data_IF_073287109733
#
_entry.id   IF_073287109733
#
_cell.length_a   1.000
_cell.length_b   1.000
_cell.length_c   1.000
_cell.angle_alpha   90.00
_cell.angle_beta   90.00
_cell.angle_gamma   90.00
#
_symmetry.space_group_name_H-M   'P 1'
#
loop_
_entity.id
_entity.type
_entity.pdbx_description
1 polymer ?
#
# COMPACT_ATOMS: atom_id res chain seq x y z
N UNK A 1 12.49 17.05 19.62
CA UNK A 1 12.55 15.46 19.09
C UNK A 1 14.08 16.25 17.82
N UNK A 2 15.14 15.83 18.17
CA UNK A 2 16.00 16.34 16.71
C UNK A 2 16.31 14.79 15.73
N UNK A 3 15.36 14.36 14.80
CA UNK A 3 15.99 13.55 14.13
C UNK A 3 16.57 13.59 13.36
N UNK A 4 17.81 13.98 13.11
CA UNK A 4 19.32 14.38 12.31
C UNK A 4 18.68 13.38 11.08
N UNK A 5 18.27 14.14 10.20
CA UNK A 5 18.52 13.74 8.81
C UNK A 5 19.73 14.51 8.21
N UNK A 6 20.64 13.86 8.55
CA UNK A 6 21.63 13.71 7.77
C UNK A 6 21.77 13.07 6.31
N UNK A 7 20.80 12.17 6.29
CA UNK A 7 20.37 11.62 4.53
C UNK A 7 19.42 12.23 3.94
N UNK A 8 20.25 12.63 2.24
CA UNK A 8 19.58 13.59 1.40
C UNK A 8 18.39 13.18 0.91
N UNK A 9 18.36 11.40 1.02
CA UNK A 9 17.46 10.83 0.31
C UNK A 9 16.02 10.63 1.41
N UNK A 10 16.05 11.22 2.47
CA UNK A 10 14.69 11.56 3.51
C UNK A 10 14.44 12.55 3.58
N UNK A 11 13.06 12.90 3.96
CA UNK A 11 12.68 14.26 4.56
C UNK A 11 11.94 14.21 5.69
N UNK A 12 11.92 15.22 6.93
CA UNK A 12 10.80 15.07 7.96
C UNK A 12 9.62 14.83 7.30
N UNK A 13 8.62 14.10 7.90
CA UNK A 13 6.65 13.88 7.61
C UNK A 13 6.67 15.69 8.27
N UNK A 14 5.71 16.41 7.96
CA UNK A 14 5.75 17.79 9.08
C UNK A 14 4.52 17.14 10.07
N UNK A 15 4.47 17.43 11.04
CA UNK A 15 3.21 17.91 12.10
C UNK A 15 2.04 18.79 11.73
N UNK A 16 0.85 18.42 12.00
CA UNK A 16 -0.57 19.07 12.03
C UNK A 16 -0.83 19.90 13.28
N UNK A 17 -0.95 20.85 13.48
CA UNK A 17 -1.64 21.45 14.80
C UNK A 17 -2.85 21.37 14.61
N UNK A 18 -3.64 21.25 13.58
CA UNK A 18 -5.13 21.07 13.67
C UNK A 18 -5.75 19.11 13.27
N UNK A 19 -4.32 18.69 13.46
CA UNK A 19 -4.88 16.79 13.37
C UNK A 19 -5.01 16.65 14.75
N UNK A 20 -5.64 15.47 14.25
CA UNK A 20 -6.37 14.76 15.75
C UNK A 20 -6.54 13.06 15.84
N UNK A 21 -5.94 12.76 16.75
CA UNK A 21 -5.96 11.50 16.47
C UNK A 21 -7.54 10.78 17.19
N UNK A 22 -8.18 10.03 16.09
CA UNK A 22 -9.20 9.30 16.16
C UNK A 22 -10.15 7.95 16.02
N UNK A 23 -10.66 7.45 16.29
CA UNK A 23 -10.99 6.13 15.92
C UNK A 23 -11.74 5.34 14.73
N UNK A 24 -12.11 6.67 14.15
CA UNK A 24 -12.72 6.18 12.96
C UNK A 24 -12.37 6.71 11.26
N UNK A 25 -11.39 5.94 10.88
CA UNK A 25 -10.71 6.91 9.02
C UNK A 25 -11.29 6.34 8.25
N UNK A 26 -12.02 7.07 7.50
CA UNK A 26 -12.77 6.52 6.69
C UNK A 26 -11.69 6.23 5.17
N UNK A 27 -10.27 6.40 5.52
CA UNK A 27 -9.13 6.20 4.20
C UNK A 27 -8.55 5.48 4.55
N UNK A 28 -9.13 3.62 4.77
CA UNK A 28 -8.73 2.68 4.35
C UNK A 28 -8.70 2.25 3.14
N UNK A 29 -9.69 2.50 2.51
CA UNK A 29 -9.95 2.03 1.05
C UNK A 29 -9.32 2.16 0.10
N UNK A 30 -8.42 1.35 -0.26
CA UNK A 30 -7.62 1.13 -1.66
C UNK A 30 -8.36 1.79 -2.83
N UNK A 31 -7.83 2.47 -3.68
CA UNK A 31 -8.61 2.79 -5.23
C UNK A 31 -8.49 1.93 -5.71
N UNK A 32 -8.14 0.89 -5.84
CA UNK A 32 -8.71 -0.46 -6.93
C UNK A 32 -9.92 -1.09 -5.47
N UNK A 33 -10.05 -1.07 -4.11
CA UNK A 33 -11.19 -1.59 -3.84
C UNK A 33 -12.16 -0.26 -3.93
N UNK A 34 -11.94 1.00 -3.93
CA UNK A 34 -13.11 1.79 -4.47
C UNK A 34 -13.25 1.29 -5.97
N UNK A 35 -12.47 1.32 -7.02
CA UNK A 35 -12.65 1.23 -8.47
C UNK A 35 -13.95 -0.41 -8.09
N UNK A 36 -13.67 -1.76 -7.47
CA UNK A 36 -14.31 -2.59 -7.48
C UNK A 36 -15.71 -2.11 -6.49
N UNK A 37 -15.94 -1.27 -5.69
CA UNK A 37 -17.37 -0.76 -4.86
C UNK A 37 -17.88 -0.32 -6.22
N UNK A 38 -17.44 0.66 -6.85
CA UNK A 38 -17.78 1.69 -8.34
C UNK A 38 -18.44 0.48 -8.97
N UNK A 39 -17.40 -0.39 -9.79
CA UNK A 39 -18.04 -1.01 -10.47
C UNK A 39 -19.25 -2.16 -10.35
N UNK A 40 -18.97 -2.71 -9.31
CA UNK A 40 -20.30 -3.36 -8.53
C UNK A 40 -21.94 -2.31 -8.38
N UNK A 41 -21.75 -0.95 -7.97
CA UNK A 41 -22.98 -0.09 -8.24
C UNK A 41 -23.36 -0.01 -9.66
N UNK A 42 -22.25 0.37 -10.49
CA UNK A 42 -22.69 1.02 -11.94
C UNK A 42 -22.70 0.08 -12.97
N UNK A 43 -22.27 -1.28 -12.54
CA UNK A 43 -21.96 -2.12 -13.98
C UNK A 43 -22.49 -3.31 -13.66
N UNK A 44 -22.37 -4.05 -12.41
CA UNK A 44 -22.40 -5.06 -12.44
C UNK A 44 -23.78 -5.50 -11.99
N UNK A 45 -24.18 -6.69 -12.27
CA UNK A 45 -25.77 -7.00 -12.39
C UNK A 45 -26.42 -6.12 -13.73
N UNK A 46 -25.95 -5.04 -14.04
CA UNK A 46 -26.80 -4.23 -15.36
C UNK A 46 -26.30 -4.63 -16.60
N UNK A 47 -26.84 -4.35 -17.84
CA UNK A 47 -26.75 -3.72 -19.16
C UNK A 47 -25.90 -3.52 -19.17
N UNK A 48 -24.43 -3.32 -19.73
CA UNK A 48 -23.35 -2.75 -19.84
C UNK A 48 -22.40 -3.06 -21.35
N UNK A 49 -21.83 -2.46 -22.03
CA UNK A 49 -20.72 -2.27 -22.89
C UNK A 49 -19.05 -3.08 -22.21
N UNK A 50 -18.29 -3.54 -22.29
CA UNK A 50 -16.90 -3.54 -22.03
C UNK A 50 -16.37 -3.79 -23.66
N UNK A 51 -15.21 -3.45 -23.38
CA UNK A 51 -14.38 -3.18 -24.49
C UNK A 51 -12.81 -3.91 -23.88
N UNK A 52 -11.96 -4.49 -24.63
CA UNK A 52 -10.75 -4.56 -24.38
C UNK A 52 -9.91 -4.62 -25.16
N UNK A 53 -9.00 -4.33 -24.97
CA UNK A 53 -7.55 -4.11 -26.29
C UNK A 53 -6.29 -4.99 -25.64
N UNK A 54 -6.07 -5.42 -25.82
CA UNK A 54 -4.41 -6.36 -26.08
C UNK A 54 -3.28 -5.68 -25.77
N UNK A 55 -3.54 -4.80 -27.36
CA UNK A 55 -2.48 -4.16 -27.62
C UNK A 55 -2.96 -2.56 -27.92
N UNK A 56 -2.36 -1.60 -27.57
CA UNK A 56 -3.00 0.11 -27.80
C UNK A 56 -1.09 0.92 -27.40
N UNK A 57 -1.68 2.30 -27.63
CA UNK A 57 -0.67 3.16 -27.25
C UNK A 57 -0.62 3.36 -25.42
N UNK A 58 -1.38 2.96 -24.72
CA UNK A 58 -1.50 2.87 -23.35
C UNK A 58 -1.45 1.18 -22.96
N UNK A 59 -0.73 0.69 -23.58
CA UNK A 59 -0.41 -0.85 -23.58
C UNK A 59 -2.25 -1.44 -23.43
N UNK A 60 -2.31 -2.86 -22.90
CA UNK A 60 -3.64 -3.58 -22.66
C UNK A 60 -4.62 -2.59 -21.67
N UNK A 61 -5.75 -2.80 -22.25
CA UNK A 61 -6.61 -1.85 -21.54
C UNK A 61 -8.27 -2.50 -21.66
N UNK A 62 -9.22 -2.92 -20.50
CA UNK A 62 -10.43 -2.70 -20.23
C UNK A 62 -11.10 -1.86 -19.77
N UNK A 63 -12.33 -1.63 -20.68
CA UNK A 63 -12.54 -0.02 -20.33
C UNK A 63 -14.68 -0.65 -20.35
N UNK A 64 -14.91 -0.48 -19.28
CA UNK A 64 -16.52 -0.53 -18.78
C UNK A 64 -17.73 0.06 -19.34
N UNK A 65 -18.67 0.65 -19.59
CA UNK A 65 -19.28 1.36 -20.42
C UNK A 65 -20.56 1.23 -20.22
N UNK A 66 -21.77 2.45 -19.25
CA UNK A 66 -22.65 2.26 -19.22
C UNK A 66 -23.73 3.52 -19.35
N UNK A 67 -24.96 3.85 -20.01
CA UNK A 67 -25.98 4.81 -20.31
C UNK A 67 -26.44 4.55 -19.14
N UNK A 68 -26.39 5.32 -18.40
CA UNK A 68 -27.14 5.20 -17.01
C UNK A 68 -28.40 7.32 -16.76
N UNK A 69 -29.38 6.87 -16.46
CA UNK A 69 -30.27 8.04 -16.25
C UNK A 69 -29.79 9.35 -17.67
N UNK A 70 -29.47 9.08 -18.42
CA UNK A 70 -29.01 9.81 -19.73
C UNK A 70 -27.70 10.32 -19.36
N UNK A 71 -26.52 9.76 -18.52
CA UNK A 71 -25.12 10.20 -18.14
C UNK A 71 -24.67 8.97 -18.75
N UNK A 72 -23.58 8.66 -19.61
CA UNK A 72 -22.31 7.76 -19.49
C UNK A 72 -21.27 7.74 -18.48
N UNK A 73 -21.25 6.27 -18.07
CA UNK A 73 -20.18 6.61 -17.20
C UNK A 73 -18.83 5.27 -17.47
N UNK A 74 -17.79 5.79 -17.47
CA UNK A 74 -17.12 4.79 -17.69
C UNK A 74 -15.89 4.50 -16.77
N UNK A 75 -15.41 3.14 -16.81
CA UNK A 75 -14.18 2.65 -16.20
C UNK A 75 -13.01 2.26 -16.98
N UNK A 76 -12.38 3.59 -17.02
CA UNK A 76 -11.61 2.67 -17.70
C UNK A 76 -10.05 2.17 -16.42
N UNK A 77 -9.53 0.78 -17.37
CA UNK A 77 -8.49 0.39 -16.39
C UNK A 77 -7.08 0.29 -17.64
N UNK A 78 -6.52 0.69 -17.25
CA UNK A 78 -4.96 0.58 -17.40
C UNK A 78 -3.74 0.13 -16.87
N UNK A 79 -2.73 0.42 -17.77
CA UNK A 79 -1.60 -0.12 -16.47
C UNK A 79 -0.97 1.08 -15.59
N UNK A 80 -1.37 2.46 -16.08
CA UNK A 80 -1.01 3.20 -14.94
C UNK A 80 -2.00 3.53 -13.93
N UNK A 81 -3.29 3.23 -13.89
CA UNK A 81 -4.11 3.11 -12.85
C UNK A 81 -5.72 2.97 -13.59
N UNK A 82 -6.91 3.08 -12.76
CA UNK A 82 -8.04 3.53 -13.11
C UNK A 82 -8.79 4.76 -13.08
N UNK A 83 -9.43 4.75 -14.30
CA UNK A 83 -9.66 6.04 -14.12
C UNK A 83 -11.56 6.01 -14.00
N UNK A 84 -12.31 6.69 -13.41
CA UNK A 84 -13.67 6.95 -13.45
C UNK A 84 -14.15 8.22 -14.23
N UNK A 85 -14.84 7.82 -15.09
CA UNK A 85 -15.05 9.16 -16.55
C UNK A 85 -16.77 9.02 -16.56
N UNK A 86 -17.29 10.14 -16.19
CA UNK A 86 -18.87 10.72 -16.78
C UNK A 86 -18.81 11.68 -18.02
N UNK A 87 -19.38 11.39 -18.62
CA UNK A 87 -19.85 12.72 -19.72
C UNK A 87 -21.54 12.68 -20.28
N UNK A 88 -22.25 13.64 -19.96
CA UNK A 88 -23.88 13.97 -20.78
C UNK A 88 -24.01 13.00 -21.72
N UNK A 89 -25.13 12.25 -22.27
CA UNK A 89 -25.53 11.64 -22.95
C UNK A 89 -25.62 12.33 -24.62
N UNK A 90 -25.74 13.90 -23.87
CA UNK A 90 -26.14 15.08 -24.93
C UNK A 90 -24.71 15.60 -25.73
N UNK A 91 -23.63 15.26 -25.18
CA UNK A 91 -22.70 15.74 -25.39
C UNK A 91 -21.63 14.93 -26.35
N UNK A 92 -22.22 13.63 -26.01
CA UNK A 92 -22.01 12.54 -26.82
C UNK A 92 -22.34 12.51 -28.75
N UNK A 93 -21.38 12.65 -29.31
CA UNK A 93 -22.18 13.12 -31.01
C UNK A 93 -22.45 11.86 -31.52
N UNK A 94 -23.78 11.95 -31.78
CA UNK A 94 -24.26 10.66 -32.73
C UNK A 94 -25.09 11.35 -33.66
N UNK A 95 -25.30 10.22 -35.06
CA UNK A 95 -25.47 10.55 -36.61
C UNK A 95 -27.27 10.14 -36.01
N UNK A 96 -27.83 11.22 -37.25
CA UNK A 96 -29.28 11.27 -37.38
C UNK A 96 -30.21 9.87 -37.39
N UNK A 97 -29.28 8.98 -38.45
CA UNK A 97 -29.73 7.93 -38.84
C UNK A 97 -29.26 7.06 -37.18
N UNK A 98 -28.23 6.97 -36.50
CA UNK A 98 -28.13 5.84 -35.45
C UNK A 98 -29.11 6.21 -34.66
N UNK A 99 -29.55 7.67 -34.13
CA UNK A 99 -30.90 7.66 -33.67
C UNK A 99 -31.91 7.41 -34.12
N UNK A 100 -32.39 7.34 -35.51
CA UNK A 100 -33.70 6.75 -35.41
C UNK A 100 -33.75 5.49 -36.16
N UNK A 101 -32.15 4.40 -35.86
CA UNK A 101 -32.66 3.51 -35.39
C UNK A 101 -32.08 2.90 -34.05
N UNK A 102 -32.39 3.63 -32.87
CA UNK A 102 -32.04 3.52 -32.08
C UNK A 102 -30.87 2.76 -31.20
N UNK A 103 -29.84 2.75 -32.21
CA UNK A 103 -28.50 2.52 -32.15
C UNK A 103 -27.51 3.39 -31.01
N UNK A 104 -26.94 2.63 -30.33
CA UNK A 104 -25.74 3.87 -29.88
C UNK A 104 -24.62 4.92 -30.69
N UNK A 105 -23.91 5.27 -29.96
CA UNK A 105 -23.07 6.34 -30.72
C UNK A 105 -21.99 5.44 -31.62
N UNK A 106 -21.10 6.12 -31.99
CA UNK A 106 -20.34 5.07 -32.43
C UNK A 106 -18.78 5.14 -31.10
N UNK A 107 -18.23 4.25 -31.05
CA UNK A 107 -16.97 3.64 -30.02
C UNK A 107 -16.05 5.06 -30.34
N UNK A 108 -15.59 5.41 -31.09
CA UNK A 108 -14.79 6.61 -31.10
C UNK A 108 -15.25 8.13 -30.75
N UNK A 109 -16.80 7.98 -31.24
CA UNK A 109 -17.37 9.77 -30.82
C UNK A 109 -17.55 9.49 -29.20
N UNK A 110 -17.77 7.98 -28.44
CA UNK A 110 -18.17 7.85 -27.28
C UNK A 110 -16.92 7.83 -26.70
N UNK A 111 -15.24 7.34 -26.96
CA UNK A 111 -14.11 7.49 -26.48
C UNK A 111 -13.68 8.70 -26.40
N UNK A 112 -13.35 9.45 -27.13
CA UNK A 112 -13.16 10.38 -27.54
C UNK A 112 -13.98 11.64 -26.44
N UNK A 113 -15.52 11.30 -26.41
CA UNK A 113 -16.23 12.48 -25.68
C UNK A 113 -15.45 12.12 -23.84
N UNK A 114 -15.05 10.85 -23.42
CA UNK A 114 -14.71 10.67 -22.44
C UNK A 114 -13.29 11.37 -21.93
N UNK A 115 -12.36 11.03 -23.02
CA UNK A 115 -11.12 11.51 -23.14
C UNK A 115 -9.97 11.49 -24.68
N UNK A 116 -10.20 12.48 -25.29
CA UNK A 116 -9.40 12.33 -26.45
C UNK A 116 -7.55 11.24 -26.34
N UNK A 117 -7.26 10.49 -25.08
CA UNK A 117 -6.11 10.05 -25.01
C UNK A 117 -6.55 8.81 -25.23
N UNK A 118 -7.74 8.09 -25.32
CA UNK A 118 -8.49 6.69 -25.16
C UNK A 118 -8.31 6.32 -26.54
N UNK A 119 -7.26 5.11 -27.02
CA UNK A 119 -6.68 4.32 -28.06
C UNK A 119 -8.40 3.88 -28.82
N UNK A 120 -9.22 4.17 -29.08
CA UNK A 120 -10.55 4.03 -29.53
C UNK A 120 -10.24 2.74 -30.61
N UNK A 121 -10.03 2.86 -31.24
CA UNK A 121 -9.49 2.12 -32.87
C UNK A 121 -8.97 0.55 -32.25
N UNK A 122 -8.28 0.49 -31.25
CA UNK A 122 -7.80 -0.74 -30.61
C UNK A 122 -8.45 -1.49 -29.66
N UNK A 123 -9.94 -0.60 -29.49
CA UNK A 123 -10.79 -1.40 -28.56
C UNK A 123 -11.58 -2.20 -29.30
N UNK A 124 -11.98 -3.39 -28.73
CA UNK A 124 -12.76 -4.36 -29.12
C UNK A 124 -13.89 -4.72 -28.37
N UNK A 125 -15.71 -4.64 -28.80
CA UNK A 125 -16.54 -4.65 -28.21
C UNK A 125 -16.79 -6.32 -27.67
N UNK A 126 -16.26 -6.91 -26.29
CA UNK A 126 -16.51 -8.30 -25.72
C UNK A 126 -18.05 -8.36 -25.42
N UNK A 127 -19.19 -9.29 -25.33
CA UNK A 127 -20.30 -9.96 -25.20
C UNK A 127 -20.09 -11.16 -24.54
N UNK A 128 -19.05 -10.99 -23.59
CA UNK A 128 -18.87 -12.35 -22.90
C UNK A 128 -19.63 -12.14 -21.55
N UNK A 129 -20.69 -12.53 -21.29
CA UNK A 129 -21.04 -12.54 -19.77
C UNK A 129 -20.08 -12.61 -18.55
N UNK A 130 -19.50 -13.81 -18.78
CA UNK A 130 -18.79 -14.25 -17.95
C UNK A 130 -17.00 -12.77 -17.66
N UNK A 131 -17.03 -12.00 -18.53
CA UNK A 131 -16.09 -10.78 -18.27
C UNK A 131 -16.32 -10.00 -17.16
N UNK A 132 -17.40 -9.46 -16.96
CA UNK A 132 -18.09 -8.82 -15.74
C UNK A 132 -16.93 -9.64 -14.33
N UNK A 133 -17.69 -10.77 -14.57
CA UNK A 133 -16.83 -11.32 -13.14
C UNK A 133 -15.28 -11.25 -13.09
N UNK A 134 -14.42 -11.77 -13.99
CA UNK A 134 -13.47 -11.89 -14.66
C UNK A 134 -12.44 -10.46 -14.33
N UNK A 135 -13.56 -9.40 -14.89
CA UNK A 135 -12.72 -7.85 -14.28
C UNK A 135 -12.79 -7.41 -12.89
N UNK A 136 -14.16 -8.01 -12.01
CA UNK A 136 -14.01 -7.56 -10.58
C UNK A 136 -12.65 -8.73 -10.07
N UNK A 137 -12.48 -10.22 -10.24
CA UNK A 137 -11.82 -10.85 -10.03
C UNK A 137 -10.14 -10.61 -9.98
N UNK A 138 -9.90 -9.64 -11.26
CA UNK A 138 -8.42 -8.75 -11.59
C UNK A 138 -8.76 -7.95 -10.95
N UNK A 139 -9.47 -7.31 -9.99
CA UNK A 139 -9.21 -5.89 -9.55
C UNK A 139 -9.29 -6.53 -7.67
N UNK A 140 -9.77 -7.69 -7.62
CA UNK A 140 -9.50 -8.23 -6.69
C UNK A 140 -8.01 -8.67 -6.32
N UNK A 141 -7.75 -9.30 -7.08
CA UNK A 141 -6.41 -9.77 -6.78
C UNK A 141 -5.67 -8.59 -6.80
N UNK A 142 -5.79 -7.52 -6.96
CA UNK A 142 -4.27 -5.96 -6.58
C UNK A 142 -4.96 -5.43 -5.49
N UNK A 143 -5.85 -6.10 -4.82
CA UNK A 143 -6.23 -5.39 -3.09
C UNK A 143 -5.27 -6.22 -2.50
N UNK A 144 -3.78 -5.44 -1.61
CA UNK A 144 -3.44 -5.65 -1.27
C UNK A 144 -3.86 -5.79 0.30
N UNK A 145 -3.83 -7.00 1.26
CA UNK A 145 -4.34 -7.42 2.43
C UNK A 145 -3.59 -7.71 3.44
N UNK A 146 -2.06 -7.76 2.97
CA UNK A 146 -1.16 -8.04 3.82
C UNK A 146 -0.06 -6.77 3.94
N UNK A 147 0.63 -6.45 5.58
CA UNK A 147 1.91 -5.96 5.60
C UNK A 147 2.70 -6.60 6.18
N UNK A 148 4.30 -5.81 5.76
CA UNK A 148 5.40 -6.58 6.77
C UNK A 148 5.90 -5.18 6.99
N UNK A 149 6.23 -4.96 8.04
CA UNK A 149 7.06 -4.29 8.82
C UNK A 149 8.19 -4.05 9.56
N UNK A 150 8.99 -3.63 9.39
CA UNK A 150 10.64 -3.95 9.95
C UNK A 150 10.07 -2.82 11.64
N UNK A 151 11.10 -3.94 12.49
CA UNK A 151 11.46 -2.88 13.74
C UNK A 151 12.61 -2.95 14.48
N UNK A 152 13.06 -2.07 14.46
CA UNK A 152 14.17 -2.10 15.09
C UNK A 152 13.98 -0.99 16.52
N UNK A 153 15.40 -1.85 17.65
CA UNK A 153 15.55 -0.93 18.84
C UNK A 153 16.59 -0.16 18.99
N UNK A 154 16.76 1.01 19.53
CA UNK A 154 17.84 1.66 19.39
C UNK A 154 18.34 2.29 20.87
N UNK A 155 19.09 2.14 21.24
CA UNK A 155 19.69 2.21 22.61
C UNK A 155 20.73 3.44 22.40
N UNK A 156 21.44 3.78 24.06
CA UNK A 156 21.92 5.03 24.33
C UNK A 156 23.44 4.39 23.48
N UNK A 157 24.03 5.22 22.66
CA UNK A 157 25.33 5.25 21.87
C UNK A 157 25.46 4.47 20.81
N UNK A 158 24.34 4.13 20.50
CA UNK A 158 23.88 3.26 18.49
C UNK A 158 24.13 4.80 17.74
N UNK A 159 24.80 4.26 17.07
CA UNK A 159 24.44 5.73 15.86
C UNK A 159 24.64 5.11 14.35
N UNK A 160 24.85 3.60 14.03
CA UNK A 160 24.81 2.94 13.04
C UNK A 160 23.74 2.02 12.82
N UNK A 161 23.21 1.39 11.49
CA UNK A 161 22.05 0.10 11.81
C UNK A 161 22.82 -1.05 12.47
N UNK A 162 23.50 -1.21 11.99
CA UNK A 162 24.55 -2.21 12.30
C UNK A 162 24.34 -2.88 14.11
N UNK A 163 24.98 -1.29 14.32
CA UNK A 163 24.59 -1.62 15.92
C UNK A 163 23.41 -1.93 16.61
N UNK A 164 21.97 -1.27 15.92
CA UNK A 164 20.69 -1.26 15.67
C UNK A 164 20.22 -2.76 15.62
N UNK A 165 21.00 -3.59 14.65
CA UNK A 165 20.33 -4.94 14.40
C UNK A 165 21.71 -5.78 15.14
N UNK A 166 22.47 -5.74 15.82
CA UNK A 166 23.15 -6.65 16.89
C UNK A 166 22.67 -6.63 18.26
N UNK A 167 21.49 -5.43 18.19
CA UNK A 167 20.47 -6.04 20.06
C UNK A 167 20.31 -7.82 20.01
N UNK A 168 20.24 -7.71 21.13
CA UNK A 168 20.08 -9.25 21.49
C UNK A 168 18.56 -8.97 22.21
N UNK A 169 17.13 -10.32 21.69
CA UNK A 169 16.29 -10.29 22.77
C UNK A 169 16.06 -9.99 24.46
N UNK A 170 17.09 -10.81 24.58
CA UNK A 170 17.54 -11.11 26.24
C UNK A 170 18.09 -9.32 26.90
N UNK A 171 18.35 -8.54 26.21
CA UNK A 171 18.92 -6.93 26.62
C UNK A 171 17.79 -6.04 26.19
N UNK A 172 16.01 -6.75 25.87
CA UNK A 172 15.26 -5.47 25.55
C UNK A 172 14.72 -4.90 26.64
N UNK A 173 14.76 -3.71 26.96
CA UNK A 173 13.95 -2.46 27.88
C UNK A 173 12.41 -3.28 28.53
N UNK A 174 12.00 -3.19 29.92
CA UNK A 174 10.65 -3.54 29.43
C UNK A 174 9.37 -2.79 28.51
N UNK A 175 9.78 -1.13 28.25
CA UNK A 175 9.54 -0.17 27.76
C UNK A 175 8.93 -1.17 25.94
N UNK A 176 10.35 -1.62 25.73
CA UNK A 176 10.25 -1.89 24.39
C UNK A 176 10.02 -3.44 24.23
N UNK A 177 9.55 -3.99 25.36
CA UNK A 177 8.51 -5.28 25.04
C UNK A 177 7.02 -4.90 25.42
N UNK A 178 6.57 -3.69 26.21
CA UNK A 178 5.32 -3.12 25.85
C UNK A 178 4.60 -2.35 24.54
N UNK A 179 5.59 -2.06 23.98
CA UNK A 179 5.39 -1.34 22.40
C UNK A 179 5.28 -2.52 21.29
N UNK A 180 6.05 -3.38 21.53
CA UNK A 180 6.05 -4.69 21.05
C UNK A 180 4.29 -5.53 21.19
N UNK A 181 3.93 -5.46 22.70
CA UNK A 181 2.57 -5.91 23.11
C UNK A 181 1.57 -4.67 22.26
N UNK A 182 1.90 -3.80 22.43
CA UNK A 182 1.36 -2.36 21.50
C UNK A 182 1.04 -2.88 19.94
N UNK A 183 1.96 -3.54 19.53
CA UNK A 183 2.13 -3.54 18.51
C UNK A 183 0.81 -4.74 17.60
N UNK A 184 1.27 -5.55 18.50
CA UNK A 184 0.50 -6.79 18.24
C UNK A 184 0.42 -7.84 19.20
N UNK A 185 0.54 -9.50 18.70
CA UNK A 185 0.43 -10.91 19.61
C UNK A 185 1.78 -11.01 19.17
N UNK A 186 2.23 -12.14 20.06
CA UNK A 186 3.68 -12.68 19.59
C UNK A 186 3.20 -14.09 19.43
N UNK A 187 3.43 -14.43 18.28
CA UNK A 187 3.26 -15.70 17.97
C UNK A 187 3.83 -16.29 17.64
N UNK A 188 4.30 -18.13 17.80
CA UNK A 188 5.18 -19.60 17.34
C UNK A 188 4.78 -19.43 15.82
N UNK A 189 6.27 -19.17 14.86
CA UNK A 189 6.37 -19.66 13.61
C UNK A 189 6.06 -20.59 13.36
N UNK A 190 6.31 -21.48 14.01
CA UNK A 190 6.67 -23.28 13.76
C UNK A 190 4.86 -23.23 13.60
N UNK A 191 4.62 -24.41 12.01
CA UNK A 191 3.08 -24.41 11.57
C UNK A 191 2.30 -23.00 11.62
N UNK A 192 2.89 -21.56 11.39
CA UNK A 192 2.07 -20.82 11.63
C UNK A 192 1.17 -21.03 10.37
N UNK A 193 -0.38 -20.62 10.52
CA UNK A 193 -1.54 -21.05 9.20
C UNK A 193 -1.41 -19.30 8.78
N UNK A 194 -1.11 -18.06 8.80
CA UNK A 194 -1.35 -16.56 8.94
C UNK A 194 -0.47 -15.84 7.56
N UNK A 195 -0.53 -15.36 7.66
CA UNK A 195 0.15 -14.22 6.79
C UNK A 195 2.16 -14.60 7.25
N UNK A 196 2.85 -14.75 6.34
CA UNK A 196 4.40 -15.30 7.18
C UNK A 196 5.10 -14.00 6.72
N UNK A 197 5.40 -13.07 5.77
CA UNK A 197 5.86 -12.03 5.34
C UNK A 197 7.14 -12.63 4.89
N UNK A 198 7.35 -13.90 4.66
CA UNK A 198 8.89 -14.72 4.47
C UNK A 198 9.56 -15.10 5.31
N UNK A 199 9.01 -15.04 6.42
CA UNK A 199 9.50 -15.71 7.95
C UNK A 199 9.50 -17.44 7.32
N UNK A 200 10.24 -18.21 8.11
CA UNK A 200 10.25 -19.54 8.48
C UNK A 200 9.37 -20.34 9.53
N UNK A 201 8.87 -20.60 8.78
CA UNK A 201 7.69 -21.32 9.58
C UNK A 201 7.71 -23.06 9.09
N UNK A 202 8.36 -23.45 8.88
CA UNK A 202 8.79 -25.03 8.77
C UNK A 202 9.16 -25.75 9.78
N UNK A 203 9.86 -24.79 10.72
CA UNK A 203 10.17 -25.68 12.16
C UNK A 203 11.70 -25.57 11.79
N UNK A 204 12.65 -25.18 11.07
CA UNK A 204 14.05 -25.26 11.11
C UNK A 204 14.48 -23.40 11.90
N UNK A 205 13.61 -23.27 12.17
CA UNK A 205 14.01 -21.60 12.65
C UNK A 205 15.09 -20.79 12.72
N UNK A 206 14.83 -20.96 11.31
CA UNK A 206 16.16 -20.04 10.53
C UNK A 206 15.85 -18.44 10.48
N UNK A 207 14.67 -18.06 10.72
CA UNK A 207 13.91 -16.85 11.04
C UNK A 207 13.54 -16.63 12.79
N UNK A 208 14.10 -17.62 13.49
CA UNK A 208 13.71 -17.16 14.68
C UNK A 208 12.75 -18.21 15.12
N UNK A 209 11.87 -18.21 16.14
CA UNK A 209 11.06 -19.24 16.64
C UNK A 209 9.37 -18.09 16.73
N UNK A 210 9.63 -16.98 17.34
CA UNK A 210 8.44 -16.16 17.59
C UNK A 210 8.37 -14.74 16.39
N UNK A 211 7.49 -14.45 16.29
CA UNK A 211 6.99 -13.16 15.72
C UNK A 211 6.14 -12.46 16.28
N UNK A 212 6.10 -10.64 15.84
CA UNK A 212 4.67 -10.07 16.28
C UNK A 212 3.76 -10.22 15.04
N UNK A 213 2.91 -10.21 15.24
CA UNK A 213 2.06 -10.17 14.37
C UNK A 213 0.57 -9.66 14.63
N UNK A 214 -0.26 -9.13 14.09
CA UNK A 214 -2.01 -8.77 14.29
C UNK A 214 -2.51 -8.84 12.99
N UNK A 215 -3.77 -9.14 13.27
CA UNK A 215 -5.11 -8.62 12.26
C UNK A 215 -5.52 -7.41 12.89
N UNK A 216 -6.26 -6.90 11.66
CA UNK A 216 -6.57 -5.44 12.30
C UNK A 216 -7.11 -5.01 11.21
N UNK A 217 -8.43 -4.54 11.46
CA UNK A 217 -9.36 -4.15 10.34
C UNK A 217 -9.33 -5.30 8.99
N UNK A 218 -9.03 -6.32 9.36
CA UNK A 218 -9.31 -7.27 8.11
C UNK A 218 -8.34 -7.38 7.01
N UNK A 219 -6.96 -6.72 7.51
CA UNK A 219 -5.55 -6.65 7.23
C UNK A 219 -4.61 -7.73 8.23
N UNK A 220 -3.54 -8.55 7.90
CA UNK A 220 -2.91 -8.99 8.20
C UNK A 220 -1.34 -8.76 8.23
N UNK A 221 -1.04 -7.98 9.57
CA UNK A 221 0.35 -7.52 9.77
C UNK A 221 1.11 -8.11 10.53
N UNK A 222 2.55 -8.46 9.64
CA UNK A 222 3.77 -9.00 10.63
C UNK A 222 4.84 -8.29 10.68
N UNK A 223 5.16 -8.31 11.50
CA UNK A 223 6.47 -7.37 12.19
C UNK A 223 7.74 -7.95 12.05
N UNK A 224 8.75 -7.78 11.82
CA UNK A 224 10.19 -8.39 11.13
C UNK A 224 10.59 -7.53 12.31
N UNK A 225 10.48 -7.93 14.06
CA UNK A 225 11.26 -7.69 14.92
C UNK A 225 12.94 -8.05 14.84
N UNK A 226 14.02 -7.23 14.74
CA UNK A 226 15.25 -7.72 14.51
C UNK A 226 15.57 -8.21 15.60
N UNK A 227 15.12 -7.77 16.82
CA UNK A 227 15.68 -9.15 17.97
C UNK A 227 15.52 -10.27 18.51
N UNK A 228 13.54 -10.76 17.83
CA UNK A 228 13.24 -12.02 17.55
C UNK A 228 13.61 -12.55 16.85
N UNK A 229 14.74 -11.71 15.44
CA UNK A 229 15.53 -12.72 14.25
C UNK A 229 16.75 -13.20 14.72
N UNK A 230 17.23 -14.21 14.02
CA UNK A 230 18.50 -15.06 14.69
C UNK A 230 19.38 -13.93 15.67
N UNK A 231 20.68 -13.96 15.62
CA UNK A 231 21.48 -12.83 16.01
C UNK A 231 23.04 -14.03 15.64
N UNK A 232 24.03 -13.51 15.31
CA UNK A 232 25.23 -14.20 14.43
C UNK A 232 26.05 -13.26 15.13
N UNK A 233 26.90 -13.53 16.27
CA UNK A 233 27.89 -13.11 16.42
C UNK A 233 29.34 -12.77 15.67
N UNK A 234 29.40 -13.51 14.50
CA UNK A 234 30.75 -13.39 13.51
C UNK A 234 30.17 -12.66 12.57
N UNK A 235 28.86 -12.23 12.31
CA UNK A 235 28.28 -11.25 11.60
C UNK A 235 28.28 -9.97 11.81
N UNK A 236 29.38 -9.08 12.09
CA UNK A 236 29.18 -7.91 12.27
C UNK A 236 28.20 -6.77 11.42
N UNK A 237 27.65 -7.14 10.41
CA UNK A 237 26.46 -6.31 9.26
C UNK A 237 24.62 -6.97 10.26
N UNK A 238 24.71 -8.06 10.79
CA UNK A 238 23.86 -9.15 10.47
C UNK A 238 22.83 -8.82 9.35
N UNK A 239 23.44 -9.40 8.70
CA UNK A 239 23.35 -9.55 6.90
C UNK A 239 21.60 -10.19 6.74
N UNK A 240 21.60 -11.51 7.82
CA UNK A 240 19.88 -11.66 8.14
C UNK A 240 18.71 -11.00 8.19
N UNK A 241 19.33 -10.34 9.45
CA UNK A 241 18.19 -9.64 10.05
C UNK A 241 18.22 -8.37 9.50
N UNK A 242 19.28 -7.98 8.25
CA UNK A 242 19.26 -6.95 7.39
C UNK A 242 18.49 -7.53 6.21
N UNK A 243 18.46 -8.60 5.96
CA UNK A 243 17.62 -9.30 4.71
C UNK A 243 16.27 -8.90 5.35
N UNK A 244 16.06 -9.23 6.09
CA UNK A 244 14.80 -8.64 6.46
C UNK A 244 13.99 -7.45 6.35
N UNK A 245 14.52 -6.45 7.36
CA UNK A 245 14.06 -5.47 7.67
C UNK A 245 14.60 -4.42 6.73
N UNK A 246 15.87 -4.39 6.14
CA UNK A 246 16.31 -3.72 4.85
C UNK A 246 15.45 -3.76 3.71
N UNK A 247 14.32 -5.01 3.73
CA UNK A 247 13.84 -5.22 2.73
C UNK A 247 11.78 -5.31 2.55
N UNK A 248 11.98 -4.62 3.87
CA UNK A 248 10.44 -3.60 4.52
C UNK A 248 10.43 -2.47 3.87
N UNK A 249 9.29 -2.31 3.70
CA UNK A 249 9.05 -0.61 2.95
C UNK A 249 8.90 0.37 4.16
N UNK A 250 8.08 -0.03 5.18
CA UNK A 250 7.83 0.40 6.47
C UNK A 250 9.05 -0.26 7.41
N UNK A 251 9.73 0.86 8.31
CA UNK A 251 10.77 0.65 9.30
C UNK A 251 10.08 1.38 10.51
N UNK A 252 10.02 0.77 11.56
CA UNK A 252 9.61 1.02 12.96
C UNK A 252 11.13 1.48 13.53
N UNK A 253 11.80 2.58 14.42
CA UNK A 253 12.94 2.68 15.24
C UNK A 253 12.15 2.82 16.83
N UNK A 254 11.91 2.06 17.32
CA UNK A 254 11.75 2.36 18.68
C UNK A 254 13.63 2.42 19.23
N UNK A 255 13.08 3.94 19.91
CA UNK A 255 14.27 5.13 20.13
C UNK A 255 14.17 4.85 21.94
N UNK A 256 14.91 4.01 22.60
CA UNK A 256 15.40 4.13 24.20
C UNK A 256 16.64 4.84 24.52
N UNK A 257 16.25 5.83 24.28
CA UNK A 257 17.72 6.72 24.26
C UNK A 257 16.61 8.19 24.00
N UNK A 258 17.69 9.47 24.63
CA UNK A 258 17.45 10.52 24.74
C UNK A 258 17.88 11.29 23.51
N UNK A 259 19.36 10.54 23.03
CA UNK A 259 20.62 11.02 22.18
C UNK A 259 19.34 11.29 20.23
N UNK A 260 19.84 12.05 19.86
CA UNK A 260 19.29 12.18 18.47
C UNK A 260 19.61 11.18 17.51
N UNK A 261 18.85 10.34 17.11
CA UNK A 261 18.84 9.30 15.93
C UNK A 261 19.35 9.72 14.84
N UNK A 262 20.62 9.68 14.04
CA UNK A 262 21.29 9.49 12.92
C UNK A 262 20.96 8.76 11.28
N UNK A 263 20.11 9.56 10.24
CA UNK A 263 19.45 8.69 9.52
C UNK A 263 20.26 8.04 8.45
N UNK A 264 21.41 8.96 8.62
CA UNK A 264 22.49 8.72 7.65
C UNK A 264 22.94 7.42 7.75
N UNK A 265 22.75 6.67 8.77
CA UNK A 265 22.93 5.16 9.13
C UNK A 265 22.27 4.24 8.92
N UNK A 266 21.07 4.71 7.76
CA UNK A 266 20.11 3.71 6.90
C UNK A 266 20.65 3.64 5.84
N UNK A 267 20.48 2.63 4.98
CA UNK A 267 21.64 2.28 3.72
C UNK A 267 20.63 1.61 2.80
N UNK A 268 19.14 0.91 3.05
CA UNK A 268 18.36 0.27 1.79
C UNK A 268 17.81 1.18 1.03
N UNK A 269 17.51 0.96 0.17
CA UNK A 269 16.72 1.42 -0.93
C UNK A 269 15.12 0.76 -1.02
N UNK A 270 15.28 0.04 -0.11
CA UNK A 270 13.54 -0.21 -0.10
C UNK A 270 13.30 0.32 1.07
N UNK A 271 13.90 0.79 1.98
CA UNK A 271 13.44 1.56 3.25
C UNK A 271 12.56 2.85 2.81
N UNK A 272 11.19 3.17 2.71
CA UNK A 272 10.79 4.51 2.06
C UNK A 272 9.93 5.12 3.47
N UNK A 273 9.57 4.37 4.20
CA UNK A 273 9.44 5.25 5.39
C UNK A 273 9.92 4.82 6.77
N UNK A 274 10.50 5.86 7.84
CA UNK A 274 10.94 5.44 8.90
C UNK A 274 10.79 6.53 9.91
N UNK A 275 9.92 4.90 10.94
CA UNK A 275 8.76 5.27 11.80
C UNK A 275 9.66 5.88 13.13
N UNK A 276 9.94 6.63 14.03
CA UNK A 276 10.54 7.03 14.73
C UNK A 276 9.37 6.89 16.45
N UNK A 277 9.89 6.23 17.22
CA UNK A 277 9.03 6.24 17.97
C UNK A 277 9.81 6.27 19.65
N UNK A 278 9.14 6.79 20.41
CA UNK A 278 9.81 7.13 22.00
C UNK A 278 9.06 7.33 22.80
N UNK A 279 8.98 6.29 24.23
CA UNK A 279 8.23 6.31 25.29
C UNK A 279 8.33 7.92 25.55
N UNK A 280 7.11 8.74 25.80
CA UNK A 280 6.36 9.63 26.61
C UNK A 280 5.39 9.72 27.17
N UNK A 281 5.57 9.69 28.92
CA UNK A 281 4.61 9.70 29.63
C UNK A 281 4.32 8.62 29.85
N UNK A 282 2.64 8.47 29.87
CA UNK A 282 1.42 7.38 29.19
C UNK A 282 1.78 6.93 28.48
N UNK A 283 2.43 7.32 27.48
CA UNK A 283 2.33 7.36 25.54
C UNK A 283 3.59 7.26 25.17
N UNK A 284 3.60 7.29 23.75
CA UNK A 284 4.64 7.59 22.93
C UNK A 284 4.55 8.67 22.14
N UNK A 285 5.68 9.53 21.82
CA UNK A 285 6.29 10.47 20.97
C UNK A 285 6.12 9.97 19.42
N UNK A 286 5.85 10.22 18.33
CA UNK A 286 6.00 9.24 17.21
C UNK A 286 6.32 10.22 16.05
N UNK A 287 7.48 10.00 15.22
CA UNK A 287 7.63 11.39 14.12
C UNK A 287 8.22 9.98 12.80
N UNK A 288 7.96 10.79 11.55
CA UNK A 288 8.14 9.93 10.68
C UNK A 288 9.24 10.86 10.08
N UNK A 289 10.19 10.01 9.02
CA UNK A 289 10.57 10.22 7.43
C UNK A 289 10.35 9.78 6.46
N UNK A 290 10.00 10.36 6.04
CA UNK A 290 10.00 9.82 4.27
C UNK A 290 10.98 9.91 3.65
N UNK A 291 10.92 8.97 2.33
CA UNK A 291 11.88 9.31 1.07
C UNK A 291 11.33 10.05 0.17
N UNK A 292 12.42 10.99 -0.25
CA UNK A 292 12.29 11.78 -1.65
C UNK A 292 10.92 10.98 -2.31
N UNK A 293 9.87 11.95 -3.15
CA UNK A 293 9.15 11.12 -3.65
C UNK A 293 7.95 10.26 -3.48
N UNK A 294 7.99 10.25 -1.96
CA UNK A 294 7.01 9.41 -1.27
C UNK A 294 5.62 10.79 -1.04
N UNK A 295 4.73 10.83 -1.81
CA UNK A 295 3.47 11.86 -1.71
C UNK A 295 2.96 12.02 0.02
N UNK A 296 2.42 12.76 0.08
CA UNK A 296 1.63 12.80 1.61
C UNK A 296 0.25 11.89 1.81
N UNK A 297 0.45 11.68 2.86
CA UNK A 297 -0.52 10.67 2.91
C UNK A 297 -1.17 10.83 4.21
N UNK A 298 -2.66 10.12 4.72
CA UNK A 298 -3.12 10.52 6.38
C UNK A 298 -3.23 9.44 7.22
N UNK A 299 -3.47 9.51 7.77
CA UNK A 299 -3.81 10.74 9.00
C UNK A 299 -2.48 11.52 9.26
N UNK A 300 -2.74 12.72 8.95
CA UNK A 300 -1.52 13.51 9.50
C UNK A 300 -1.04 13.28 10.83
N UNK A 301 0.71 13.59 11.11
CA UNK A 301 0.86 13.34 12.75
C UNK A 301 0.27 15.30 13.42
N UNK A 302 0.24 14.48 14.91
CA UNK A 302 -0.59 15.88 15.59
C UNK A 302 0.90 16.88 15.95
N UNK A 303 0.30 17.92 16.29
CA UNK A 303 1.59 19.03 17.11
C UNK A 303 1.11 19.06 18.22
N UNK A 304 1.43 18.84 19.70
CA UNK A 304 2.57 17.92 19.83
C UNK A 304 2.63 16.49 18.91
N UNK A 305 3.23 15.72 18.90
CA UNK A 305 3.70 14.51 17.74
C UNK A 305 3.47 13.04 19.11
N UNK A 306 2.03 13.15 19.75
CA UNK A 306 2.20 11.86 20.89
C UNK A 306 1.16 11.84 20.58
N UNK A 307 1.17 10.21 21.05
CA UNK A 307 -0.42 9.39 21.40
C UNK A 307 -0.16 8.30 22.23
N UNK A 308 -1.19 7.83 22.73
CA UNK A 308 -1.41 7.18 24.36
C UNK A 308 -0.88 5.68 23.82
N UNK A 309 -1.41 5.06 24.66
CA UNK A 309 -1.41 3.37 24.65
C UNK A 309 -2.69 2.61 24.37
N UNK A 310 -3.63 3.51 24.31
CA UNK A 310 -4.72 3.05 24.38
C UNK A 310 -4.99 2.26 22.37
N UNK A 311 -6.78 1.53 22.64
CA UNK A 311 -6.95 1.30 21.23
C UNK A 311 -6.92 2.23 20.02
N UNK A 312 -7.43 3.52 20.29
CA UNK A 312 -7.44 4.65 19.20
C UNK A 312 -6.39 5.01 18.96
N UNK A 313 -5.27 5.36 20.07
CA UNK A 313 -4.07 5.15 19.46
C UNK A 313 -3.06 4.29 18.42
N UNK A 314 -3.52 2.59 18.67
CA UNK A 314 -2.78 2.13 18.06
C UNK A 314 -3.34 2.05 16.71
N UNK A 315 -4.93 2.26 16.70
CA UNK A 315 -5.45 2.03 15.22
C UNK A 315 -4.86 3.83 14.50
N UNK A 316 -4.62 4.46 14.80
CA UNK A 316 -3.69 6.08 14.45
C UNK A 316 -2.71 5.36 13.97
N UNK A 317 -2.08 4.62 14.55
CA UNK A 317 -0.28 4.45 14.50
C UNK A 317 -0.20 3.47 13.23
N UNK A 318 -1.21 2.06 13.29
CA UNK A 318 -1.04 1.30 12.28
C UNK A 318 -1.41 1.97 10.96
N UNK A 319 -2.41 2.72 11.05
CA UNK A 319 -3.06 3.34 9.81
C UNK A 319 -1.93 4.32 9.10
N UNK A 320 -1.20 5.07 9.74
CA UNK A 320 -0.07 5.69 9.65
C UNK A 320 0.86 5.37 8.58
N UNK A 321 1.47 3.96 9.67
CA UNK A 321 2.24 2.87 8.72
C UNK A 321 1.20 2.24 7.08
N UNK A 322 0.38 1.74 6.97
CA UNK A 322 -0.22 1.03 6.02
C UNK A 322 -0.03 2.34 4.73
N UNK A 323 -0.74 3.28 5.82
CA UNK A 323 -0.62 4.42 4.56
C UNK A 323 0.53 5.24 3.86
N UNK A 324 1.58 5.26 4.75
CA UNK A 324 2.92 5.41 4.39
C UNK A 324 3.37 4.39 3.41
N UNK A 325 3.54 3.05 3.67
CA UNK A 325 3.29 2.31 2.79
C UNK A 325 2.94 1.99 1.62
N UNK A 326 1.32 2.21 1.27
CA UNK A 326 0.49 3.06 0.32
C UNK A 326 0.79 3.95 -0.61
N UNK A 327 1.40 5.15 0.02
CA UNK A 327 2.00 6.33 -0.84
C UNK A 327 3.32 5.85 -1.52
N UNK A 328 4.31 5.29 -0.49
CA UNK A 328 5.54 4.47 -1.52
C UNK A 328 5.24 3.85 -2.97
N UNK A 329 4.12 3.23 -3.15
CA UNK A 329 3.88 2.55 -4.59
C UNK A 329 3.71 3.98 -5.54
N UNK A 330 3.38 4.76 -4.95
CA UNK A 330 3.47 5.80 -6.07
C UNK A 330 4.87 6.48 -6.63
N UNK A 331 6.18 5.68 -5.75
CA UNK A 331 7.55 6.52 -5.77
C UNK A 331 7.83 5.81 -6.87
N UNK A 332 8.80 6.43 -7.69
CA UNK A 332 9.70 5.40 -8.75
C UNK A 332 10.48 4.83 -8.52
N UNK A 333 10.56 4.32 -7.30
CA UNK A 333 11.08 2.69 -7.19
C UNK A 333 10.10 1.68 -7.12
N UNK A 334 8.90 1.92 -7.56
CA UNK A 334 7.77 0.73 -7.00
C UNK A 334 6.63 1.48 -8.30
N UNK A 335 6.43 2.34 -8.79
CA UNK A 335 5.08 2.28 -9.53
C UNK A 335 5.70 1.32 -10.65
N UNK A 336 6.81 1.50 -11.43
CA UNK A 336 7.24 0.30 -12.33
C UNK A 336 6.66 -0.62 -12.23
N UNK A 337 6.63 -1.41 -10.79
CA UNK A 337 6.73 -2.50 -10.81
C UNK A 337 5.04 -3.11 -10.80
N UNK A 338 4.65 -1.87 -9.58
CA UNK A 338 2.89 -1.84 -9.92
C UNK A 338 2.15 -2.03 -11.18
N UNK A 339 2.26 -1.27 -11.97
CA UNK A 339 2.15 -1.52 -12.95
C UNK A 339 2.86 -2.37 -14.54
N UNK A 340 3.69 -2.94 -13.73
CA UNK A 340 3.92 -4.08 -14.27
C UNK A 340 2.88 -5.74 -14.13
N UNK A 341 2.41 -5.71 -12.98
CA UNK A 341 1.70 -6.53 -12.56
C UNK A 341 0.01 -6.36 -13.16
N UNK A 342 -0.19 -5.27 -13.02
CA UNK A 342 -1.34 -4.71 -13.75
C UNK A 342 -1.84 -5.10 -15.52
N UNK A 343 -0.42 -4.56 -15.75
CA UNK A 343 -0.41 -5.09 -17.41
C UNK A 343 -0.39 -6.47 -17.46
N UNK A 344 0.82 -7.10 -16.70
CA UNK A 344 0.11 -9.01 -16.63
C UNK A 344 -1.17 -9.65 -16.49
N UNK A 345 -2.20 -8.59 -15.44
CA UNK A 345 -3.60 -9.09 -15.12
C UNK A 345 -4.62 -8.81 -16.33
N UNK A 346 -4.45 -7.39 -16.34
CA UNK A 346 -4.89 -7.07 -17.85
C UNK A 346 -4.58 -7.58 -18.92
N UNK A 347 -3.30 -8.12 -19.74
CA UNK A 347 -2.91 -9.09 -20.76
C UNK A 347 -4.08 -10.60 -20.95
N UNK A 348 -3.96 -10.84 -19.39
CA UNK A 348 -4.29 -12.27 -19.16
C UNK A 348 -6.00 -12.31 -19.32
N UNK A 349 -6.69 -11.58 -18.93
CA UNK A 349 -8.06 -10.68 -18.87
C UNK A 349 -8.74 -10.56 -20.76
N UNK A 350 -7.40 -9.59 -21.37
CA UNK A 350 -7.85 -9.19 -22.94
C UNK A 350 -7.55 -10.53 -23.64
N UNK A 351 -6.12 -11.14 -22.93
CA UNK A 351 -5.69 -12.59 -24.31
C UNK A 351 -7.09 -13.91 -24.13
N UNK A 352 -7.65 -13.40 -22.80
CA UNK A 352 -8.59 -14.80 -22.67
C UNK A 352 -10.07 -14.27 -23.46
N UNK A 353 -10.28 -13.04 -23.62
CA UNK A 353 -11.81 -12.96 -23.87
C UNK A 353 -11.82 -12.26 -25.31
N UNK A 354 -10.35 -11.77 -26.07
CA UNK A 354 -10.44 -11.28 -27.44
C UNK A 354 -9.83 -12.62 -28.83
N UNK A 355 -9.77 -13.20 -27.81
CA UNK A 355 -9.80 -14.72 -28.63
C UNK A 355 -11.18 -15.30 -29.46
#
# INVERSE_FOLDING_TARGET
MSVVVGNSDFRPLLNSPTAKITGVHESLLQECEKDIIWYRENFFGKPHDNYLALESTKGPLAISVILDGGVYKALVRSIEGSERLTVEGSAVYQSTHRKLFKLGPKVENLMSAFSSGIPARSLTLVKNPGLANELLSMEERQVIRSYKFGVAYCTAGQTTEAEMLSNRHESISPGYKAFLQFLGETIELRGWKGYRAGLDVSGTNQTGTHAVYTKWQGYEIMFHVATMLPYNEKDKQQLERKRHLGNDIVVIVYQDTDEPFQLSSISSHQNHILAFVKPEGEGYRFTCAVKQGVPAFIPEIPDPPVFGRDAVSRDFFLHTLVNGERASYKSTSFAPKISRTRSVLLCDVASKHLK
#
